data_IF_053367397889
#
_entry.id   IF_053367397889
#
_cell.length_a   1.000
_cell.length_b   1.000
_cell.length_c   1.000
_cell.angle_alpha   90.00
_cell.angle_beta   90.00
_cell.angle_gamma   90.00
#
_symmetry.space_group_name_H-M   'P 1'
#
loop_
_entity.id
_entity.type
_entity.pdbx_description
1 polymer ?
#
# COMPACT_ATOMS: atom_id res chain seq x y z
N UNK A 1 23.48 -45.68 38.22
CA UNK A 1 22.79 -44.71 39.00
C UNK A 1 23.82 -43.38 38.83
N UNK A 2 24.18 -42.41 37.90
CA UNK A 2 22.88 -41.58 36.60
C UNK A 2 22.69 -40.80 37.84
N UNK A 3 23.04 -39.27 37.43
CA UNK A 3 22.84 -38.07 37.41
C UNK A 3 22.72 -37.02 38.96
N UNK A 4 23.46 -36.24 39.30
CA UNK A 4 23.26 -35.03 39.91
C UNK A 4 23.37 -33.64 38.98
N UNK A 5 22.14 -33.29 38.91
CA UNK A 5 21.93 -31.94 38.67
C UNK A 5 22.65 -30.62 38.01
N UNK A 6 22.81 -30.65 36.89
CA UNK A 6 23.32 -29.32 36.38
C UNK A 6 22.05 -28.65 36.29
N UNK A 7 22.38 -27.40 37.40
CA UNK A 7 20.81 -26.62 36.93
C UNK A 7 21.37 -25.06 36.40
N UNK A 8 21.31 -25.29 34.47
CA UNK A 8 21.31 -24.39 34.17
C UNK A 8 20.45 -23.00 34.39
N UNK A 9 20.66 -22.28 34.37
CA UNK A 9 20.33 -20.97 34.50
C UNK A 9 20.00 -20.26 33.05
N UNK A 10 18.44 -20.68 32.45
CA UNK A 10 18.83 -20.21 31.42
C UNK A 10 17.98 -18.49 31.78
N UNK A 11 18.79 -17.60 31.72
CA UNK A 11 18.60 -15.79 31.61
C UNK A 11 17.48 -16.27 30.68
N UNK A 12 16.23 -15.91 30.82
CA UNK A 12 15.29 -15.46 29.38
C UNK A 12 15.41 -14.00 29.35
N UNK A 13 16.81 -13.85 28.03
CA UNK A 13 16.69 -12.32 27.66
C UNK A 13 15.13 -11.98 26.91
N UNK A 14 14.09 -11.47 27.66
CA UNK A 14 13.16 -10.85 27.42
C UNK A 14 13.38 -9.82 26.63
N UNK A 15 13.25 -9.83 24.94
CA UNK A 15 13.02 -8.37 24.28
C UNK A 15 12.46 -7.70 24.27
N UNK A 16 12.59 -6.64 25.21
CA UNK A 16 11.51 -5.41 25.02
C UNK A 16 11.05 -5.23 23.40
N UNK A 17 10.03 -5.78 23.09
CA UNK A 17 9.13 -5.25 21.89
C UNK A 17 8.51 -3.81 22.60
N UNK A 18 9.09 -2.87 22.04
CA UNK A 18 9.00 -1.27 22.12
C UNK A 18 7.32 -1.66 21.81
N UNK A 19 6.65 -1.93 22.75
CA UNK A 19 5.33 -1.31 21.61
C UNK A 19 4.73 -0.13 22.13
N UNK A 20 4.68 0.39 20.59
CA UNK A 20 4.65 2.00 20.37
C UNK A 20 3.70 2.02 21.54
N UNK A 21 3.56 2.89 22.48
CA UNK A 21 2.15 3.06 23.52
C UNK A 21 1.59 4.40 23.11
N UNK A 22 0.27 3.55 22.15
CA UNK A 22 -0.67 4.63 21.37
C UNK A 22 -1.21 5.90 22.48
N UNK A 23 -0.49 6.97 22.98
CA UNK A 23 -0.87 8.44 22.76
C UNK A 23 -1.47 8.65 21.89
N UNK A 24 -3.45 8.48 22.08
CA UNK A 24 -4.23 8.80 20.67
C UNK A 24 -4.31 10.56 20.98
N UNK A 25 -4.43 10.75 19.88
CA UNK A 25 -5.04 11.82 19.49
C UNK A 25 -5.68 11.72 17.41
N UNK A 26 -6.33 10.98 17.29
CA UNK A 26 -6.21 10.46 15.90
C UNK A 26 -5.78 10.59 14.74
N UNK A 27 -5.60 9.77 13.79
CA UNK A 27 -5.04 9.88 12.83
C UNK A 27 -5.87 10.26 11.29
N UNK A 28 -6.87 11.16 11.96
CA UNK A 28 -7.84 11.34 10.89
C UNK A 28 -7.59 13.36 10.32
N UNK A 29 -7.65 13.48 9.02
CA UNK A 29 -7.45 14.74 8.62
C UNK A 29 -6.26 14.01 7.12
N UNK A 30 -5.47 15.42 6.79
CA UNK A 30 -4.27 15.32 5.93
C UNK A 30 -3.57 15.54 7.04
N UNK A 31 -2.36 14.39 5.76
CA UNK A 31 -0.73 14.17 6.49
C UNK A 31 -0.10 14.54 5.35
N UNK A 32 1.32 14.76 5.71
CA UNK A 32 1.91 15.22 4.45
C UNK A 32 4.13 14.91 4.88
N UNK A 33 4.19 14.51 3.88
CA UNK A 33 5.59 14.40 4.57
C UNK A 33 6.70 15.23 3.47
N UNK A 34 7.83 15.09 4.09
CA UNK A 34 8.88 16.26 3.67
C UNK A 34 8.55 18.01 3.72
N UNK A 35 8.52 18.61 2.88
CA UNK A 35 8.33 19.88 2.93
C UNK A 35 6.70 20.34 2.70
N UNK A 36 5.47 19.04 2.80
CA UNK A 36 4.73 19.61 3.06
C UNK A 36 3.68 19.65 1.66
N UNK A 37 4.64 19.76 0.53
CA UNK A 37 4.21 20.48 -0.98
C UNK A 37 3.12 18.52 -1.40
N UNK A 38 3.43 17.87 -1.66
CA UNK A 38 2.65 16.45 -1.86
C UNK A 38 1.31 16.62 -0.70
N UNK A 39 0.15 16.78 -1.56
CA UNK A 39 -0.96 16.59 -0.86
C UNK A 39 -2.06 16.06 -1.79
N UNK A 40 -3.00 15.06 -1.11
CA UNK A 40 -4.24 14.64 -1.62
C UNK A 40 -4.99 15.72 -1.81
N UNK A 41 -5.93 15.17 -3.11
CA UNK A 41 -7.07 16.16 -3.55
C UNK A 41 -6.93 16.26 -5.44
N UNK A 42 -7.16 17.30 -5.33
CA UNK A 42 -7.65 17.52 -6.99
C UNK A 42 -6.21 18.55 -7.41
N UNK A 43 -5.10 18.80 -6.68
CA UNK A 43 -4.31 19.74 -6.39
C UNK A 43 -3.37 18.46 -6.90
N UNK A 44 -3.16 17.56 -7.06
CA UNK A 44 -2.06 16.58 -6.94
C UNK A 44 -2.18 14.98 -8.23
N UNK A 45 -4.06 14.61 -8.50
CA UNK A 45 -4.52 13.66 -9.59
C UNK A 45 -5.59 14.29 -10.33
N UNK A 46 -5.74 14.42 -10.77
CA UNK A 46 -6.43 14.56 -12.25
C UNK A 46 -7.08 13.14 -12.60
N UNK A 47 -8.41 12.72 -12.11
CA UNK A 47 -8.93 11.02 -12.83
C UNK A 47 -9.42 11.45 -13.87
N UNK A 48 -9.97 12.52 -14.26
CA UNK A 48 -10.50 12.58 -16.08
C UNK A 48 -9.90 12.25 -16.24
N UNK A 49 -8.59 12.84 -16.95
CA UNK A 49 -7.77 12.79 -17.76
C UNK A 49 -6.57 12.08 -17.20
N UNK A 50 -6.48 11.08 -16.44
CA UNK A 50 -5.41 10.02 -15.82
C UNK A 50 -3.77 10.78 -15.67
N UNK A 51 -4.01 11.99 -15.33
CA UNK A 51 -3.39 12.77 -15.16
C UNK A 51 -2.50 13.50 -13.97
N UNK A 52 -1.17 13.90 -13.36
CA UNK A 52 -1.15 14.46 -12.12
C UNK A 52 -0.61 16.13 -12.61
N UNK A 53 -0.50 16.35 -11.48
CA UNK A 53 -0.13 17.74 -11.34
C UNK A 53 1.04 17.94 -9.87
N UNK A 54 2.31 18.10 -10.72
CA UNK A 54 3.56 17.41 -10.21
C UNK A 54 4.08 19.10 -8.76
N UNK A 55 4.02 18.46 -8.15
CA UNK A 55 4.14 19.05 -6.41
C UNK A 55 5.72 19.39 -7.15
N UNK A 56 6.11 20.84 -6.35
CA UNK A 56 7.34 21.28 -5.90
C UNK A 56 8.84 20.72 -5.79
N UNK A 57 8.43 19.21 -4.97
CA UNK A 57 9.34 18.62 -3.93
C UNK A 57 8.16 17.50 -3.94
N UNK A 58 9.16 16.18 -3.92
CA UNK A 58 8.65 14.76 -3.27
C UNK A 58 8.26 14.66 -1.78
N UNK A 59 7.55 13.31 -2.11
CA UNK A 59 6.89 12.75 -0.74
C UNK A 59 5.63 12.75 -0.91
N UNK A 60 5.32 11.85 0.37
CA UNK A 60 3.84 11.39 0.40
C UNK A 60 2.82 12.23 1.27
N UNK A 61 1.57 11.71 1.14
CA UNK A 61 0.52 12.37 1.57
C UNK A 61 -0.89 11.42 1.64
N UNK A 62 -1.31 10.87 2.87
CA UNK A 62 -2.90 10.49 2.94
C UNK A 62 -3.28 11.11 3.81
N UNK A 63 -4.76 11.32 3.24
CA UNK A 63 -5.80 11.66 3.74
C UNK A 63 -6.78 10.39 4.61
N UNK A 64 -7.29 10.60 6.21
CA UNK A 64 -8.49 9.61 6.43
C UNK A 64 -9.56 10.47 6.56
N UNK A 65 -10.89 9.88 6.63
CA UNK A 65 -11.81 10.40 6.78
C UNK A 65 -12.56 9.71 8.04
N UNK A 66 -13.67 10.33 8.74
CA UNK A 66 -14.25 9.17 10.14
C UNK A 66 -15.07 8.55 9.65
N UNK A 67 -15.62 8.51 8.52
CA UNK A 67 -16.31 7.89 7.78
C UNK A 67 -15.98 6.88 6.99
N UNK A 68 -14.71 6.51 7.36
CA UNK A 68 -14.26 5.26 6.66
C UNK A 68 -13.25 5.34 5.39
N UNK A 69 -12.88 6.77 4.60
CA UNK A 69 -12.85 6.35 3.33
C UNK A 69 -11.20 7.44 3.69
N UNK A 70 -10.16 6.85 2.51
CA UNK A 70 -8.94 7.25 2.32
C UNK A 70 -8.80 7.74 1.16
N UNK A 71 -7.71 8.48 0.90
CA UNK A 71 -6.91 9.16 0.15
C UNK A 71 -5.51 9.17 0.00
N UNK A 72 -4.56 8.62 -1.00
CA UNK A 72 -3.61 8.21 -1.05
C UNK A 72 -2.66 8.99 -2.02
N UNK A 73 -1.70 9.95 -1.90
CA UNK A 73 -0.75 11.01 -2.95
C UNK A 73 0.61 10.45 -2.57
N UNK A 74 1.56 9.92 -4.08
CA UNK A 74 3.11 9.66 -3.55
C UNK A 74 3.38 9.82 -4.91
N UNK A 75 4.68 10.92 -4.55
CA UNK A 75 5.63 11.43 -5.70
C UNK A 75 6.90 11.28 -5.03
N UNK A 76 7.70 9.94 -5.41
CA UNK A 76 8.52 9.45 -5.13
C UNK A 76 9.58 9.32 -5.91
N UNK A 77 11.14 9.30 -6.04
CA UNK A 77 11.89 8.73 -6.70
C UNK A 77 13.01 7.44 -5.71
N UNK A 78 12.63 6.59 -7.02
CA UNK A 78 13.96 5.42 -6.59
C UNK A 78 15.09 5.88 -7.64
N UNK A 79 16.00 5.39 -6.80
CA UNK A 79 17.89 5.76 -7.07
C UNK A 79 17.81 4.72 -7.72
N UNK A 80 19.15 4.82 -8.76
CA UNK A 80 19.96 3.43 -9.26
C UNK A 80 21.36 3.77 -8.76
N UNK A 81 21.53 3.45 -7.72
CA UNK A 81 23.22 3.74 -7.05
C UNK A 81 24.34 2.92 -8.27
N UNK A 82 24.00 1.90 -9.10
CA UNK A 82 24.96 1.27 -10.16
C UNK A 82 24.89 2.47 -11.22
N UNK A 83 23.63 2.81 -11.77
CA UNK A 83 23.66 3.84 -12.69
C UNK A 83 22.63 5.28 -12.32
N UNK A 84 23.68 6.05 -12.00
CA UNK A 84 22.64 7.23 -11.18
C UNK A 84 22.41 8.24 -12.64
N UNK A 85 22.09 8.06 -13.58
CA UNK A 85 22.06 8.63 -14.13
C UNK A 85 20.06 7.86 -14.67
N UNK A 86 20.23 6.88 -14.52
CA UNK A 86 18.54 5.66 -14.47
C UNK A 86 17.73 6.12 -13.00
N UNK A 87 17.49 7.49 -12.81
CA UNK A 87 16.38 6.83 -11.69
C UNK A 87 15.19 7.40 -11.95
N UNK A 88 14.11 6.46 -11.54
CA UNK A 88 12.84 6.63 -11.91
C UNK A 88 11.72 7.43 -10.73
N UNK A 89 10.80 8.38 -11.27
CA UNK A 89 10.19 8.97 -10.76
C UNK A 89 9.22 7.94 -10.62
N UNK A 90 8.08 7.68 -9.44
CA UNK A 90 7.00 7.17 -9.38
C UNK A 90 5.56 8.42 -9.03
N UNK A 91 4.19 8.40 -9.38
CA UNK A 91 3.43 8.96 -9.31
C UNK A 91 2.48 8.13 -8.29
N UNK A 92 2.04 8.01 -7.29
CA UNK A 92 0.67 7.53 -7.22
C UNK A 92 -0.17 8.43 -6.71
N UNK A 93 -1.59 7.87 -7.10
CA UNK A 93 -2.67 8.39 -6.71
C UNK A 93 -3.80 6.83 -6.57
N UNK A 94 -4.50 6.50 -5.29
CA UNK A 94 -4.95 5.89 -5.05
C UNK A 94 -6.37 6.51 -4.14
N UNK A 95 -7.85 6.17 -4.02
CA UNK A 95 -8.18 5.90 -2.76
C UNK A 95 -9.18 5.10 -2.68
N UNK A 96 -10.28 4.69 -1.78
CA UNK A 96 -11.20 3.85 -1.52
C UNK A 96 -11.54 3.87 -0.13
N UNK A 97 -11.86 2.79 0.79
CA UNK A 97 -12.43 2.49 1.84
C UNK A 97 -10.97 1.53 3.15
N UNK A 98 -11.22 2.13 4.29
CA UNK A 98 -10.07 1.61 4.91
C UNK A 98 -10.80 1.10 6.25
N UNK A 99 -10.24 -0.08 6.82
CA UNK A 99 -10.81 -0.65 8.08
C UNK A 99 -9.40 -0.45 9.37
N UNK A 100 -9.48 -0.58 10.53
CA UNK A 100 -9.17 -0.39 11.22
C UNK A 100 -9.25 -1.59 12.08
N UNK A 101 -8.04 -2.54 12.43
CA UNK A 101 -7.95 -3.60 12.57
C UNK A 101 -8.01 -4.05 14.19
N UNK A 102 -8.31 -4.84 14.86
CA UNK A 102 -8.21 -5.34 16.21
C UNK A 102 -6.96 -5.00 16.94
N UNK A 103 -5.56 -5.50 16.03
CA UNK A 103 -4.47 -5.69 15.83
C UNK A 103 -3.68 -4.58 16.13
N UNK A 104 -4.31 -3.21 15.47
CA UNK A 104 -4.11 -2.22 15.18
C UNK A 104 -3.62 -1.76 13.83
N UNK A 105 -3.48 -3.02 12.94
CA UNK A 105 -3.51 -2.08 11.82
C UNK A 105 -4.42 -1.89 10.77
N UNK A 106 -4.31 -1.11 9.78
CA UNK A 106 -4.83 -0.33 8.86
C UNK A 106 -4.74 -1.21 7.72
N UNK A 107 -6.63 -1.93 6.99
CA UNK A 107 -6.25 -2.20 5.70
C UNK A 107 -6.64 -0.95 4.74
N UNK A 108 -6.16 -0.65 3.74
CA UNK A 108 -6.51 0.13 2.57
C UNK A 108 -6.92 -0.70 1.43
N UNK A 109 -8.52 -0.42 1.39
CA UNK A 109 -9.08 -0.96 0.14
C UNK A 109 -9.56 -0.16 -0.60
N UNK A 110 -8.56 -0.38 -2.02
CA UNK A 110 -9.37 0.94 -3.41
C UNK A 110 -10.34 0.45 -3.98
N UNK A 111 -10.80 1.66 -4.49
CA UNK A 111 -12.58 1.43 -5.50
C UNK A 111 -11.99 0.79 -6.70
N UNK A 112 -10.51 0.89 -7.35
CA UNK A 112 -9.87 -0.24 -8.33
C UNK A 112 -10.21 0.59 -9.27
N UNK A 113 -10.04 2.13 -9.15
CA UNK A 113 -10.10 3.49 -10.02
C UNK A 113 -8.69 4.32 -9.81
N UNK A 114 -7.83 3.61 -8.91
CA UNK A 114 -6.44 4.32 -8.93
C UNK A 114 -5.37 4.25 -10.26
N UNK A 115 -4.06 4.80 -10.21
CA UNK A 115 -3.26 5.07 -11.43
C UNK A 115 -2.23 5.37 -10.47
N UNK A 116 -1.00 5.33 -11.33
CA UNK A 116 0.20 5.76 -11.55
C UNK A 116 1.09 5.77 -12.27
N UNK A 117 1.86 7.01 -12.53
CA UNK A 117 2.55 7.09 -13.75
C UNK A 117 4.03 6.59 -13.33
N UNK A 118 4.85 6.58 -13.67
CA UNK A 118 5.99 5.39 -13.89
C UNK A 118 7.17 6.69 -15.10
N UNK A 119 8.00 7.42 -14.52
CA UNK A 119 9.15 8.12 -15.63
C UNK A 119 10.28 7.16 -15.08
N UNK A 120 10.95 6.24 -16.20
CA UNK A 120 11.96 5.70 -16.19
C UNK A 120 12.99 6.31 -17.26
N UNK A 121 13.93 7.01 -17.34
CA UNK A 121 14.76 7.96 -18.87
C UNK A 121 15.46 6.44 -19.21
N UNK A 122 15.68 5.35 -18.42
CA UNK A 122 16.63 4.22 -19.13
C UNK A 122 15.45 3.07 -19.62
N UNK A 123 14.09 3.10 -19.12
CA UNK A 123 13.36 2.04 -19.48
C UNK A 123 13.14 2.55 -21.18
N UNK A 124 12.92 1.13 -21.85
CA UNK A 124 12.13 1.39 -23.15
C UNK A 124 11.29 2.32 -23.55
N UNK A 125 10.15 2.14 -22.49
CA UNK A 125 9.36 3.57 -22.43
C UNK A 125 9.46 4.13 -21.48
N UNK A 126 10.21 5.38 -21.37
CA UNK A 126 10.42 6.33 -20.64
C UNK A 126 9.35 7.00 -19.91
N UNK A 127 8.12 7.28 -20.29
CA UNK A 127 6.99 7.77 -19.53
C UNK A 127 6.01 7.30 -19.58
N UNK A 128 4.75 6.37 -18.37
CA UNK A 128 3.67 6.14 -18.79
C UNK A 128 2.94 5.42 -17.79
N UNK A 129 1.30 5.94 -17.77
CA UNK A 129 0.32 6.05 -16.95
C UNK A 129 -0.16 4.68 -17.02
N UNK A 130 -0.48 3.65 -15.77
CA UNK A 130 -1.01 2.76 -15.53
C UNK A 130 -2.23 2.76 -14.98
N UNK A 131 -3.29 2.09 -14.60
CA UNK A 131 -3.71 1.39 -13.53
C UNK A 131 -3.16 1.12 -12.65
N UNK A 132 -3.93 1.74 -11.05
CA UNK A 132 -3.18 0.95 -9.64
C UNK A 132 -4.12 0.63 -9.06
N UNK A 133 -4.15 -0.60 -8.67
CA UNK A 133 -5.33 -1.34 -7.62
C UNK A 133 -4.62 -1.69 -6.63
N UNK A 134 -4.37 -1.56 -5.53
CA UNK A 134 -3.14 -2.22 -4.80
C UNK A 134 -4.11 -2.44 -3.53
N UNK A 135 -3.98 -3.22 -2.70
CA UNK A 135 -5.30 -3.14 -1.31
C UNK A 135 -3.51 -3.24 -0.19
N UNK A 136 -3.79 -1.80 0.02
CA UNK A 136 -2.41 -2.17 0.92
C UNK A 136 -2.33 -2.19 2.59
N UNK A 137 -1.89 -3.07 3.50
CA UNK A 137 -1.67 -3.00 4.68
C UNK A 137 -0.66 -2.16 5.38
N UNK A 138 -1.48 -1.49 6.09
CA UNK A 138 -0.29 -0.30 6.97
C UNK A 138 -0.71 -1.10 8.44
N UNK A 139 0.76 -1.84 8.59
CA UNK A 139 1.33 -3.04 9.75
C UNK A 139 1.23 -2.33 11.40
N UNK A 140 1.21 -0.66 11.39
CA UNK A 140 0.93 -0.29 12.69
C UNK A 140 1.17 1.37 12.32
N UNK A 141 0.27 1.88 12.95
CA UNK A 141 0.47 3.48 12.51
C UNK A 141 0.80 4.33 14.33
N UNK A 142 1.48 5.56 14.53
CA UNK A 142 1.50 6.10 15.65
C UNK A 142 1.28 7.82 15.49
N UNK A 143 0.73 8.10 16.62
CA UNK A 143 0.76 10.17 16.54
C UNK A 143 1.60 10.33 17.72
N UNK A 144 2.41 11.16 17.07
CA UNK A 144 3.59 12.09 18.63
C UNK A 144 3.15 13.33 18.28
N UNK A 145 3.28 13.89 19.02
CA UNK A 145 3.33 15.67 19.59
C UNK A 145 5.15 15.94 19.09
N UNK A 146 5.45 16.66 18.60
CA UNK A 146 6.76 17.18 18.22
C UNK A 146 6.59 18.90 18.54
N UNK A 147 7.68 19.01 19.84
CA UNK A 147 7.33 20.44 20.10
C UNK A 147 7.81 21.63 19.42
N UNK A 148 8.24 21.01 18.05
CA UNK A 148 8.53 22.78 16.91
C UNK A 148 7.74 22.27 15.98
N UNK A 149 7.55 21.08 15.31
CA UNK A 149 6.51 20.95 13.69
C UNK A 149 5.45 20.09 14.34
N UNK A 150 4.60 20.64 15.64
CA UNK A 150 3.40 19.83 16.04
C UNK A 150 3.32 18.22 15.68
N UNK A 151 2.09 18.10 15.28
CA UNK A 151 1.73 16.53 15.17
C UNK A 151 2.33 15.58 14.05
N UNK A 152 2.86 14.92 14.54
CA UNK A 152 3.67 13.68 13.37
C UNK A 152 2.83 12.45 13.07
N UNK A 153 2.39 12.02 11.92
CA UNK A 153 1.55 10.40 11.58
C UNK A 153 3.29 9.72 11.36
N UNK A 154 3.40 8.36 11.70
CA UNK A 154 3.99 7.65 11.87
C UNK A 154 2.92 6.38 11.18
N UNK A 155 3.49 5.85 9.67
CA UNK A 155 2.84 4.58 9.07
C UNK A 155 3.95 3.69 8.88
N UNK A 156 3.38 2.21 8.36
CA UNK A 156 4.60 1.09 8.66
C UNK A 156 3.69 0.73 7.88
N UNK A 157 4.79 0.19 6.85
CA UNK A 157 4.43 -1.12 5.50
C UNK A 157 3.89 -2.07 6.26
N UNK A 158 3.56 -3.20 5.01
CA UNK A 158 3.48 -4.26 5.72
C UNK A 158 4.23 -5.53 6.22
N UNK A 159 5.42 -4.91 5.90
CA UNK A 159 6.91 -5.35 6.64
C UNK A 159 7.47 -5.01 8.12
N UNK A 160 6.99 -4.10 8.09
CA UNK A 160 7.38 -3.20 9.38
C UNK A 160 7.87 -2.25 8.91
N UNK A 161 8.57 -2.01 7.69
CA UNK A 161 9.21 -0.71 7.47
C UNK A 161 8.38 0.88 7.51
N UNK A 162 9.12 1.67 8.15
CA UNK A 162 8.38 3.01 8.02
C UNK A 162 7.80 3.92 6.80
N UNK A 163 6.61 4.12 6.78
CA UNK A 163 6.57 5.36 5.95
C UNK A 163 7.98 6.45 6.56
N UNK A 164 8.46 7.52 5.41
CA UNK A 164 8.42 8.89 6.02
C UNK A 164 7.33 9.35 6.89
N UNK A 165 7.75 10.02 8.19
CA UNK A 165 7.14 10.82 8.69
C UNK A 165 6.39 12.02 7.94
N UNK A 166 5.12 11.99 8.57
CA UNK A 166 4.22 13.00 8.18
C UNK A 166 3.93 13.74 8.94
N UNK A 167 3.53 15.63 8.32
CA UNK A 167 3.46 16.32 9.78
C UNK A 167 1.79 16.74 9.45
N UNK A 168 1.68 16.91 10.25
CA UNK A 168 -0.61 17.59 9.99
C UNK A 168 -0.50 18.63 9.36
N UNK A 169 -1.37 17.96 8.04
CA UNK A 169 -1.77 19.50 7.36
C UNK A 169 -2.97 20.29 7.37
N UNK A 170 -4.19 19.57 7.99
CA UNK A 170 -5.41 19.70 8.09
C UNK A 170 -6.47 19.24 8.84
N UNK A 171 -7.43 19.27 9.32
CA UNK A 171 -8.20 18.69 9.94
C UNK A 171 -9.48 18.29 9.45
N UNK A 172 -9.71 19.19 8.41
CA UNK A 172 -10.72 18.86 7.07
C UNK A 172 -9.97 17.60 5.96
N UNK A 173 -10.23 16.23 5.93
CA UNK A 173 -9.60 15.44 4.65
C UNK A 173 -9.84 16.22 3.43
N UNK A 174 -8.90 16.55 2.99
CA UNK A 174 -8.25 16.86 1.57
C UNK A 174 -8.24 15.97 0.50
N UNK A 175 -9.26 15.42 -0.54
CA UNK A 175 -9.61 14.28 -0.90
C UNK A 175 -10.38 14.33 -2.13
N UNK A 176 -10.35 13.70 -2.91
CA UNK A 176 -11.35 13.72 -3.98
C UNK A 176 -12.80 13.08 -3.88
N UNK A 177 -13.54 12.91 -5.16
CA UNK A 177 -15.04 12.61 -4.32
C UNK A 177 -15.17 10.95 -3.59
N UNK A 178 -15.46 10.21 -3.20
CA UNK A 178 -15.10 9.09 -2.18
C UNK A 178 -15.88 8.36 -2.73
N UNK A 179 -16.13 8.07 -3.97
CA UNK A 179 -16.96 7.05 -4.99
C UNK A 179 -15.85 6.73 -6.32
N UNK A 180 -16.03 6.08 -7.29
CA UNK A 180 -15.19 5.06 -8.30
C UNK A 180 -15.32 6.31 -9.23
N UNK A 181 -14.12 6.98 -10.01
CA UNK A 181 -14.45 8.84 -10.46
C UNK A 181 -13.88 7.99 -12.12
N UNK A 182 -13.56 6.39 -12.45
CA UNK A 182 -13.35 6.04 -13.70
C UNK A 182 -13.58 4.77 -14.02
N UNK A 183 -14.26 4.51 -14.90
CA UNK A 183 -15.28 3.44 -15.24
C UNK A 183 -14.06 2.33 -15.96
N UNK A 184 -13.44 1.85 -15.27
CA UNK A 184 -12.55 1.23 -15.76
C UNK A 184 -12.80 -0.48 -15.91
N UNK A 185 -13.17 -1.00 -17.19
CA UNK A 185 -13.50 -2.23 -17.71
C UNK A 185 -11.40 -3.04 -17.46
N UNK A 186 -12.26 -4.24 -16.54
CA UNK A 186 -11.11 -5.30 -16.82
C UNK A 186 -10.67 -5.46 -18.09
N UNK A 187 -9.62 -6.25 -18.87
CA UNK A 187 -10.07 -6.36 -20.21
C UNK A 187 -10.66 -7.70 -20.25
N UNK A 188 -11.58 -7.15 -20.79
CA UNK A 188 -12.24 -8.83 -21.06
C UNK A 188 -11.66 -10.14 -22.02
N UNK A 189 -11.59 -10.58 -21.19
CA UNK A 189 -10.88 -11.90 -21.97
C UNK A 189 -11.37 -12.73 -22.88
N UNK A 190 -12.20 -12.35 -23.34
CA UNK A 190 -12.82 -13.15 -24.78
C UNK A 190 -12.22 -14.56 -24.77
N UNK A 191 -12.53 -15.44 -23.84
CA UNK A 191 -12.15 -16.79 -23.94
C UNK A 191 -12.58 -17.15 -25.17
N UNK A 192 -11.98 -17.37 -26.34
CA UNK A 192 -12.82 -18.06 -27.27
C UNK A 192 -12.87 -18.95 -26.93
N UNK A 193 -13.98 -19.63 -26.72
CA UNK A 193 -14.77 -21.20 -26.22
C UNK A 193 -13.74 -22.21 -27.29
N UNK A 194 -12.97 -22.38 -27.01
CA UNK A 194 -12.42 -23.87 -28.20
C UNK A 194 -13.28 -25.03 -28.45
N UNK A 195 -13.72 -24.80 -29.11
CA UNK A 195 -14.58 -26.37 -29.35
C UNK A 195 -13.50 -27.14 -29.86
N UNK A 196 -13.00 -27.99 -29.23
CA UNK A 196 -12.45 -29.33 -29.01
C UNK A 196 -11.60 -29.85 -30.77
N UNK A 197 -10.65 -29.05 -31.02
CA UNK A 197 -9.61 -29.79 -31.83
C UNK A 197 -8.03 -29.41 -31.47
N UNK A 198 -7.55 -30.45 -30.70
CA UNK A 198 -6.54 -30.93 -30.79
C UNK A 198 -5.07 -29.96 -30.91
N UNK A 199 -5.11 -28.72 -30.29
CA UNK A 199 -3.69 -28.10 -30.16
C UNK A 199 -3.38 -27.39 -29.10
N UNK A 200 -2.46 -27.83 -28.75
CA UNK A 200 -1.59 -27.54 -27.10
C UNK A 200 -0.94 -26.20 -27.42
N UNK A 201 -1.96 -25.03 -26.66
CA UNK A 201 -1.04 -24.11 -26.58
C UNK A 201 -0.03 -24.14 -25.17
N UNK A 202 0.86 -23.64 -25.85
CA UNK A 202 2.20 -23.52 -24.69
C UNK A 202 2.11 -22.27 -23.79
N UNK A 203 1.21 -22.30 -22.87
CA UNK A 203 1.34 -21.07 -22.22
C UNK A 203 2.93 -20.44 -21.50
N UNK A 204 3.78 -19.58 -22.30
CA UNK A 204 4.83 -18.87 -21.49
C UNK A 204 4.01 -17.58 -20.90
N UNK A 205 3.56 -17.60 -19.67
CA UNK A 205 3.33 -16.63 -18.64
C UNK A 205 3.50 -17.17 -17.32
N UNK A 206 4.75 -16.70 -16.44
CA UNK A 206 4.99 -17.30 -15.14
C UNK A 206 4.05 -16.09 -14.34
N UNK A 207 3.01 -16.69 -13.71
CA UNK A 207 2.42 -16.21 -12.77
C UNK A 207 2.13 -16.84 -11.55
N UNK A 208 2.59 -17.14 -10.68
CA UNK A 208 2.24 -17.27 -9.20
C UNK A 208 0.83 -18.36 -9.06
N UNK A 209 1.20 -19.47 -8.19
CA UNK A 209 0.57 -20.66 -7.47
C UNK A 209 0.12 -19.60 -6.87
N UNK A 210 -0.93 -19.44 -6.37
CA UNK A 210 -2.14 -19.60 -5.09
C UNK A 210 -3.89 -19.10 -5.58
N UNK A 211 -4.62 -19.94 -5.79
CA UNK A 211 -4.50 -20.49 -3.96
C UNK A 211 -6.44 -21.15 -3.79
N UNK A 212 -5.95 -22.77 -3.57
CA UNK A 212 -7.14 -23.41 -2.57
C UNK A 212 -8.76 -23.67 -3.01
N UNK A 213 -9.03 -24.89 -2.94
CA UNK A 213 -10.35 -25.11 -2.14
C UNK A 213 -9.97 -26.42 -1.44
N UNK A 214 -10.25 -26.28 -0.09
CA UNK A 214 -11.01 -27.78 0.74
C UNK A 214 -11.87 -28.46 0.48
N UNK A 215 -11.94 -29.66 1.15
CA UNK A 215 -12.81 -30.41 1.55
C UNK A 215 -13.39 -31.29 0.42
N UNK A 216 -13.59 -32.54 -0.05
CA UNK A 216 -14.33 -33.87 0.20
C UNK A 216 -14.33 -35.02 1.27
N UNK A 217 -14.98 -34.93 1.92
CA UNK A 217 -14.64 -36.03 2.88
C UNK A 217 -15.96 -37.23 2.14
N UNK A 218 -15.30 -38.33 2.61
CA UNK A 218 -15.86 -39.69 2.65
C UNK A 218 -17.35 -40.04 1.40
N UNK A 219 -16.88 -41.22 0.70
CA UNK A 219 -18.02 -42.35 0.87
C UNK A 219 -17.09 -43.64 0.40
N UNK A 220 -17.52 -44.56 1.02
CA UNK A 220 -17.06 -45.44 0.91
C UNK A 220 -16.81 -46.76 0.34
N UNK A 221 -15.93 -47.87 -0.54
CA UNK A 221 -15.76 -49.00 -0.83
C UNK A 221 -15.41 -49.87 -0.30
N UNK A 222 -15.96 -51.08 0.68
CA UNK A 222 -16.11 -52.69 -0.12
C UNK A 222 -15.14 -53.34 -0.99
N UNK A 223 -14.18 -53.55 -0.91
CA UNK A 223 -13.80 -54.70 -0.88
C UNK A 223 -12.17 -54.73 -0.10
#
# INVERSE_FOLDING_TARGET
MILTSLLALFASTALAQQAVQQTTTTYFGTWSSGSGNVLTGPGFANPANESFNYPPTTGISYSFTQDGFYETARYRFNSNGSMPNCISANLVWHHGTYQQQPNGSIVLTPFGDGFQQVQDPCAPVSNFVQNYNVTELLSTWAVTQDPILGSRLFLYQFDGTPWPPMLFMSATPNMLPTRSLRNISAPVVIAKRSTNDGDSVRLWGISGLVSSAVAAGLASLLL
#
